data_IF_103741907691
#
_entry.id   IF_103741907691
#
_cell.length_a   1.000
_cell.length_b   1.000
_cell.length_c   1.000
_cell.angle_alpha   90.00
_cell.angle_beta   90.00
_cell.angle_gamma   90.00
#
_symmetry.space_group_name_H-M   'P 1'
#
loop_
_entity.id
_entity.type
_entity.pdbx_description
1 polymer ?
#
# COMPACT_ATOMS: atom_id res chain seq x y z
N UNK A 1 132.43 -57.64 79.90
CA UNK A 1 132.02 -58.27 78.82
C UNK A 1 130.16 -58.71 79.36
N UNK A 2 129.09 -58.78 77.97
CA UNK A 2 127.73 -59.29 78.31
C UNK A 2 127.78 -60.61 77.69
N UNK A 3 127.17 -61.63 78.56
CA UNK A 3 127.08 -62.95 76.99
C UNK A 3 126.28 -62.46 75.58
N UNK A 4 126.76 -63.11 74.86
CA UNK A 4 126.36 -63.05 73.40
C UNK A 4 124.99 -63.76 73.23
N UNK A 5 123.69 -62.34 72.74
CA UNK A 5 122.19 -62.40 72.73
C UNK A 5 121.98 -63.72 71.44
N UNK A 6 121.99 -64.87 71.35
CA UNK A 6 121.53 -65.76 70.44
C UNK A 6 120.76 -66.77 71.26
N UNK A 7 119.85 -67.84 70.22
CA UNK A 7 118.66 -68.11 70.46
C UNK A 7 119.31 -69.27 71.06
N UNK A 8 121.06 -69.97 70.92
CA UNK A 8 120.95 -71.15 71.71
C UNK A 8 122.96 -70.39 72.30
N UNK A 9 122.20 -69.06 73.25
CA UNK A 9 123.57 -68.69 74.09
C UNK A 9 123.21 -69.55 75.55
N UNK A 10 124.21 -70.36 76.09
CA UNK A 10 123.75 -70.55 77.81
C UNK A 10 124.64 -69.19 78.59
N UNK A 11 125.39 -68.44 77.50
CA UNK A 11 126.05 -67.30 78.54
C UNK A 11 125.19 -66.47 79.28
N UNK A 12 125.67 -66.20 80.51
CA UNK A 12 124.99 -65.01 81.31
C UNK A 12 124.85 -63.46 80.85
N UNK A 13 123.41 -63.05 80.44
CA UNK A 13 123.55 -61.41 80.41
C UNK A 13 123.21 -60.86 81.29
N UNK A 14 123.88 -59.41 81.19
CA UNK A 14 124.16 -58.76 82.25
C UNK A 14 123.14 -57.35 82.52
N UNK A 15 123.21 -56.53 83.40
CA UNK A 15 122.20 -55.91 83.95
C UNK A 15 122.07 -54.52 82.35
N UNK A 16 122.70 -54.36 81.43
CA UNK A 16 123.22 -53.91 80.45
C UNK A 16 122.50 -54.09 79.34
N UNK A 17 122.60 -55.17 78.90
CA UNK A 17 121.73 -56.04 78.08
C UNK A 17 120.49 -56.13 78.17
N UNK A 18 119.92 -56.46 79.60
CA UNK A 18 118.58 -56.29 79.63
C UNK A 18 117.99 -54.82 80.19
N UNK A 19 118.78 -54.09 80.13
CA UNK A 19 118.18 -52.73 79.99
C UNK A 19 118.07 -51.95 78.46
N UNK A 20 118.95 -52.24 77.58
CA UNK A 20 119.05 -51.64 75.98
C UNK A 20 117.76 -52.44 75.38
N UNK A 21 117.45 -53.87 76.18
CA UNK A 21 116.45 -55.05 75.69
C UNK A 21 114.76 -53.90 76.17
N UNK A 22 114.70 -53.41 77.08
CA UNK A 22 113.90 -52.70 77.82
C UNK A 22 113.43 -51.46 77.49
N UNK A 23 114.17 -50.57 77.30
CA UNK A 23 114.54 -49.18 76.36
C UNK A 23 114.13 -49.55 75.09
N UNK A 24 114.44 -50.03 74.26
CA UNK A 24 114.29 -50.54 73.43
C UNK A 24 112.40 -50.83 72.62
N UNK A 25 112.05 -51.70 73.43
CA UNK A 25 110.67 -52.17 73.71
C UNK A 25 109.92 -50.95 74.21
N UNK A 26 110.24 -50.58 74.89
CA UNK A 26 109.96 -48.92 75.11
C UNK A 26 109.92 -47.97 74.32
N UNK A 27 110.47 -48.13 73.77
CA UNK A 27 110.61 -47.06 72.72
C UNK A 27 110.09 -47.35 71.19
N UNK A 28 109.54 -48.65 71.02
CA UNK A 28 108.99 -49.38 69.81
C UNK A 28 107.56 -49.05 70.34
N UNK A 29 106.87 -49.07 71.61
CA UNK A 29 105.57 -49.24 72.22
C UNK A 29 105.35 -47.66 72.13
N UNK A 30 106.20 -46.62 72.35
CA UNK A 30 106.08 -45.35 72.27
C UNK A 30 104.83 -44.50 73.19
N UNK A 31 104.02 -43.57 73.24
CA UNK A 31 102.93 -43.59 74.31
C UNK A 31 103.30 -42.85 75.52
N UNK A 32 104.80 -42.54 76.06
CA UNK A 32 105.43 -42.19 77.26
C UNK A 32 105.61 -43.67 78.05
N UNK A 33 106.08 -44.91 77.28
CA UNK A 33 106.28 -46.25 77.60
C UNK A 33 107.85 -45.68 78.23
N UNK A 34 108.45 -46.53 79.45
CA UNK A 34 109.50 -46.16 79.70
C UNK A 34 109.74 -47.86 80.51
N UNK A 35 111.56 -47.78 80.39
CA UNK A 35 111.91 -48.85 80.97
C UNK A 35 113.25 -48.46 82.07
N UNK A 36 112.85 -47.99 83.38
CA UNK A 36 113.74 -47.25 84.13
C UNK A 36 113.96 -48.38 85.87
N UNK A 37 115.45 -48.38 85.53
CA UNK A 37 115.73 -49.37 87.22
C UNK A 37 114.94 -50.94 87.20
N UNK A 38 115.11 -51.46 86.44
CA UNK A 38 114.44 -52.72 85.93
C UNK A 38 113.28 -52.63 86.27
N UNK A 39 112.15 -51.87 85.87
CA UNK A 39 110.94 -51.36 86.23
C UNK A 39 110.05 -50.84 85.05
N UNK A 40 109.00 -51.71 84.57
CA UNK A 40 108.37 -50.93 83.66
C UNK A 40 107.53 -49.79 83.65
N UNK A 41 107.05 -48.62 83.01
CA UNK A 41 106.28 -48.01 82.90
C UNK A 41 105.60 -48.00 81.42
N UNK A 42 103.90 -48.23 81.72
CA UNK A 42 102.97 -48.64 80.77
C UNK A 42 102.59 -47.43 79.75
N UNK A 43 102.93 -47.67 78.46
CA UNK A 43 102.53 -46.75 77.61
C UNK A 43 100.94 -46.18 77.92
N UNK A 44 100.59 -45.31 77.25
CA UNK A 44 99.59 -44.40 77.19
C UNK A 44 99.22 -43.88 76.02
N UNK A 45 98.10 -44.22 75.30
CA UNK A 45 98.08 -43.72 73.82
C UNK A 45 96.87 -43.04 74.02
N UNK A 46 97.00 -41.92 73.25
CA UNK A 46 95.74 -40.95 73.73
C UNK A 46 94.94 -40.67 71.83
N UNK A 47 93.75 -41.33 71.95
CA UNK A 47 93.01 -41.41 70.21
C UNK A 47 91.91 -40.81 70.63
N UNK A 48 91.38 -39.79 69.16
CA UNK A 48 90.04 -39.54 69.20
C UNK A 48 88.67 -40.73 68.85
N UNK A 49 88.21 -40.47 69.81
CA UNK A 49 87.03 -41.87 69.46
C UNK A 49 85.77 -40.94 69.25
N UNK A 50 84.64 -41.96 68.91
CA UNK A 50 83.42 -41.54 69.02
C UNK A 50 82.49 -41.99 69.99
N UNK A 51 81.71 -41.32 70.71
CA UNK A 51 80.88 -41.82 71.66
C UNK A 51 79.76 -42.55 71.31
N UNK A 52 79.52 -43.16 72.20
CA UNK A 52 78.22 -44.58 72.05
C UNK A 52 77.04 -43.93 70.55
N UNK A 53 76.70 -43.20 71.02
CA UNK A 53 75.37 -42.57 70.16
C UNK A 53 76.30 -41.62 68.73
N UNK A 54 77.18 -41.43 68.48
CA UNK A 54 77.73 -40.96 67.23
C UNK A 54 77.67 -39.09 67.56
N UNK A 55 77.41 -38.66 68.49
CA UNK A 55 77.01 -37.53 68.52
C UNK A 55 78.45 -36.46 68.86
N UNK A 56 79.43 -36.98 69.46
CA UNK A 56 80.21 -36.23 69.97
C UNK A 56 81.75 -36.94 69.03
N UNK A 57 82.86 -36.14 69.71
CA UNK A 57 84.10 -36.76 68.91
C UNK A 57 84.65 -36.16 70.67
N UNK A 58 85.58 -37.50 71.53
CA UNK A 58 85.98 -36.82 72.65
C UNK A 58 87.75 -37.88 72.84
N UNK A 59 88.88 -37.49 73.24
CA UNK A 59 89.86 -37.59 73.51
C UNK A 59 89.91 -38.96 74.60
N UNK A 60 90.19 -40.29 74.44
CA UNK A 60 90.57 -41.73 75.33
C UNK A 60 91.66 -42.01 75.34
N UNK A 61 92.31 -41.94 76.09
CA UNK A 61 93.76 -42.23 76.69
C UNK A 61 93.48 -44.57 77.20
N UNK A 62 94.52 -44.90 75.98
CA UNK A 62 94.20 -46.33 75.92
C UNK A 62 96.51 -46.81 76.81
N UNK A 63 95.86 -48.24 77.52
CA UNK A 63 97.01 -48.52 78.42
C UNK A 63 98.19 -49.37 77.41
N UNK A 64 97.26 -50.07 76.47
CA UNK A 64 97.75 -51.17 75.67
C UNK A 64 97.64 -50.65 74.26
N UNK A 65 98.16 -51.26 73.18
CA UNK A 65 98.31 -50.98 71.41
C UNK A 65 96.93 -51.82 71.33
N UNK A 66 96.34 -52.92 72.16
CA UNK A 66 95.53 -53.37 71.62
C UNK A 66 93.94 -53.20 71.89
N UNK A 67 93.80 -52.32 73.09
CA UNK A 67 92.82 -51.34 73.33
C UNK A 67 92.52 -50.42 72.75
N UNK A 68 94.17 -49.63 72.18
CA UNK A 68 93.65 -48.60 71.57
C UNK A 68 93.32 -48.83 70.35
N UNK A 69 93.54 -49.78 69.52
CA UNK A 69 93.19 -50.08 67.98
C UNK A 69 92.00 -50.66 67.84
N UNK A 70 91.48 -51.36 69.35
CA UNK A 70 89.90 -51.94 69.11
C UNK A 70 89.21 -50.26 69.31
N UNK A 71 89.60 -49.56 70.06
CA UNK A 71 88.72 -48.09 70.59
C UNK A 71 88.65 -47.58 69.18
N UNK A 72 89.50 -47.68 68.30
CA UNK A 72 89.55 -46.56 66.98
C UNK A 72 88.57 -47.83 66.21
N UNK A 73 88.57 -48.70 66.02
CA UNK A 73 88.02 -49.90 65.20
C UNK A 73 86.31 -49.43 65.80
N UNK A 74 86.02 -49.20 66.92
CA UNK A 74 84.79 -49.04 67.58
C UNK A 74 84.10 -47.87 67.05
N UNK A 75 85.22 -46.81 67.23
CA UNK A 75 85.08 -45.33 66.22
C UNK A 75 84.61 -45.83 64.75
N UNK A 76 85.29 -46.54 64.02
CA UNK A 76 84.75 -46.49 62.91
C UNK A 76 83.23 -46.95 62.07
N UNK A 77 83.30 -48.37 63.57
CA UNK A 77 81.58 -48.88 63.05
C UNK A 77 80.43 -48.28 63.45
N UNK A 78 80.89 -46.83 64.88
CA UNK A 78 80.41 -46.14 65.15
C UNK A 78 79.84 -45.03 64.29
N UNK A 79 80.89 -44.56 63.45
CA UNK A 79 80.61 -43.48 62.31
C UNK A 79 79.86 -44.13 61.32
N UNK A 80 80.07 -45.39 60.59
CA UNK A 80 79.54 -46.07 59.84
C UNK A 80 77.82 -46.48 60.22
N UNK A 81 77.28 -46.34 61.07
CA UNK A 81 76.12 -46.60 61.95
C UNK A 81 75.90 -45.07 61.42
N UNK A 82 76.24 -43.97 62.26
CA UNK A 82 75.46 -42.97 61.78
C UNK A 82 75.40 -42.12 60.38
N UNK A 83 76.39 -42.63 59.66
CA UNK A 83 75.83 -42.43 58.61
C UNK A 83 75.02 -43.47 57.42
N UNK A 84 74.67 -44.36 57.92
CA UNK A 84 73.58 -45.27 57.41
C UNK A 84 72.55 -44.88 57.72
N UNK A 85 72.61 -44.26 59.24
CA UNK A 85 70.98 -43.42 59.33
C UNK A 85 70.96 -42.30 59.25
N UNK A 86 71.80 -41.52 59.12
CA UNK A 86 71.74 -40.06 58.62
C UNK A 86 71.14 -40.42 56.92
N UNK A 87 71.76 -41.25 56.25
CA UNK A 87 71.49 -41.49 55.04
C UNK A 87 69.83 -42.01 55.02
N UNK A 88 69.81 -43.00 55.69
CA UNK A 88 68.35 -43.45 55.65
C UNK A 88 66.94 -42.31 55.87
N UNK A 89 67.51 -41.46 57.07
CA UNK A 89 66.47 -40.26 57.57
C UNK A 89 66.55 -39.04 56.30
N UNK A 90 67.38 -38.84 55.59
CA UNK A 90 67.57 -37.89 53.99
C UNK A 90 66.91 -38.81 52.94
N UNK A 91 66.67 -40.14 52.70
CA UNK A 91 66.00 -40.63 51.75
C UNK A 91 64.81 -41.15 51.86
N UNK A 92 63.63 -41.28 53.39
CA UNK A 92 62.98 -41.03 54.03
C UNK A 92 62.41 -39.86 53.93
N UNK A 93 63.22 -38.50 54.39
CA UNK A 93 62.61 -37.05 54.11
C UNK A 93 62.19 -36.73 52.40
N UNK A 94 62.89 -36.92 51.85
CA UNK A 94 63.11 -37.25 50.37
C UNK A 94 61.27 -37.73 49.70
N UNK A 95 61.20 -39.23 50.41
CA UNK A 95 60.11 -39.46 50.01
C UNK A 95 58.88 -39.04 50.31
N UNK A 96 58.77 -38.76 51.40
CA UNK A 96 57.96 -38.05 52.14
C UNK A 96 57.31 -36.64 51.41
N UNK A 97 58.58 -35.61 50.74
CA UNK A 97 58.50 -34.64 50.90
C UNK A 97 58.32 -34.26 49.38
N UNK A 98 59.11 -35.23 48.46
CA UNK A 98 59.25 -35.17 47.25
C UNK A 98 57.91 -35.20 46.31
N UNK A 99 58.06 -34.07 45.14
CA UNK A 99 56.75 -34.86 44.36
C UNK A 99 57.73 -36.07 43.02
N UNK A 100 57.27 -37.36 43.32
CA UNK A 100 58.23 -38.38 42.86
C UNK A 100 57.33 -38.79 41.69
N UNK A 101 58.11 -39.30 41.39
CA UNK A 101 57.14 -40.48 39.69
C UNK A 101 56.58 -41.47 40.50
N UNK A 102 55.71 -41.53 39.96
CA UNK A 102 55.05 -43.20 40.67
C UNK A 102 55.33 -43.95 39.12
N UNK A 103 55.75 -45.24 39.69
CA UNK A 103 55.77 -46.48 38.36
C UNK A 103 54.60 -46.79 38.11
N UNK A 104 53.00 -47.09 39.26
CA UNK A 104 52.50 -48.12 38.97
C UNK A 104 51.69 -46.60 38.13
N UNK A 105 51.32 -45.32 38.11
CA UNK A 105 50.55 -44.64 37.83
C UNK A 105 51.27 -44.02 36.18
N UNK A 106 52.26 -44.06 36.43
CA UNK A 106 53.33 -43.43 35.25
C UNK A 106 53.50 -42.01 34.90
N UNK A 107 53.24 -41.50 36.02
CA UNK A 107 53.40 -40.04 36.29
C UNK A 107 53.94 -39.43 37.34
N UNK A 108 53.96 -38.52 37.24
CA UNK A 108 54.45 -37.61 39.11
C UNK A 108 53.39 -38.00 39.51
N UNK A 109 53.24 -38.24 40.72
CA UNK A 109 52.27 -38.35 41.97
C UNK A 109 52.39 -37.12 42.42
N UNK A 110 51.47 -35.72 43.06
CA UNK A 110 50.97 -34.98 43.39
C UNK A 110 50.10 -35.40 44.83
N UNK A 111 50.32 -36.65 45.37
CA UNK A 111 49.65 -36.82 46.52
C UNK A 111 50.66 -36.58 47.58
N UNK A 112 50.37 -36.57 48.75
CA UNK A 112 51.11 -36.14 50.07
C UNK A 112 50.15 -36.51 51.33
N UNK A 113 50.52 -37.24 52.11
CA UNK A 113 50.33 -37.57 53.62
C UNK A 113 51.23 -38.52 54.27
N UNK A 114 51.07 -38.45 55.42
CA UNK A 114 51.89 -39.91 56.44
C UNK A 114 51.44 -40.92 56.52
N UNK A 115 52.33 -41.85 55.90
CA UNK A 115 51.73 -42.97 55.48
C UNK A 115 51.40 -43.31 54.37
N UNK A 116 50.86 -44.34 53.82
CA UNK A 116 50.87 -44.83 52.27
C UNK A 116 49.16 -45.10 52.26
N UNK A 117 48.63 -45.74 53.14
CA UNK A 117 47.15 -45.62 53.30
C UNK A 117 46.10 -44.10 53.09
N UNK A 118 46.92 -42.55 54.05
CA UNK A 118 46.74 -41.57 53.92
C UNK A 118 47.29 -40.39 53.19
N UNK A 119 47.98 -41.05 51.70
CA UNK A 119 48.15 -39.58 50.80
C UNK A 119 46.74 -39.58 50.40
N UNK A 120 46.77 -38.37 50.34
CA UNK A 120 45.73 -37.73 49.18
C UNK A 120 46.06 -36.44 48.13
N UNK A 121 45.42 -36.64 47.24
CA UNK A 121 45.56 -35.40 46.38
C UNK A 121 46.00 -34.08 47.14
N UNK A 122 46.77 -33.25 46.63
CA UNK A 122 47.39 -32.06 47.20
C UNK A 122 47.40 -31.35 45.76
N UNK A 123 47.19 -29.63 46.35
CA UNK A 123 47.38 -28.80 45.39
C UNK A 123 49.01 -28.47 44.95
N UNK A 124 49.43 -28.31 44.03
CA UNK A 124 50.23 -27.70 43.29
C UNK A 124 50.26 -25.90 43.16
N UNK A 125 50.89 -25.04 44.17
CA UNK A 125 50.48 -23.88 43.83
C UNK A 125 52.02 -23.16 43.85
N UNK A 126 51.79 -21.59 43.34
CA UNK A 126 52.94 -20.93 42.93
C UNK A 126 53.41 -21.60 41.65
N UNK A 127 52.52 -21.77 40.75
CA UNK A 127 52.44 -22.67 39.36
C UNK A 127 52.37 -21.10 38.56
N UNK A 128 53.28 -20.47 37.94
CA UNK A 128 53.34 -19.60 37.10
C UNK A 128 52.37 -19.66 36.21
N UNK A 129 51.42 -18.67 34.89
CA UNK A 129 50.55 -18.89 34.29
C UNK A 129 51.78 -19.52 32.53
N UNK A 130 50.92 -20.90 32.54
CA UNK A 130 51.35 -21.72 31.19
C UNK A 130 51.27 -20.94 30.01
N UNK A 131 52.27 -21.24 28.99
CA UNK A 131 51.72 -20.72 27.65
C UNK A 131 50.65 -21.32 26.91
N UNK A 132 49.38 -20.66 26.74
CA UNK A 132 48.12 -21.29 25.93
C UNK A 132 48.61 -21.24 24.28
N UNK A 133 48.96 -21.81 24.17
CA UNK A 133 49.36 -22.34 22.48
C UNK A 133 49.41 -23.69 22.01
N UNK A 134 48.63 -23.81 20.82
CA UNK A 134 49.75 -25.21 20.19
C UNK A 134 50.08 -25.83 20.15
N UNK A 135 50.39 -27.10 21.00
CA UNK A 135 50.95 -27.87 21.39
C UNK A 135 52.38 -27.53 22.85
N UNK A 136 51.94 -26.28 23.28
CA UNK A 136 52.33 -26.29 24.62
C UNK A 136 52.14 -27.75 25.42
N UNK A 137 53.02 -27.82 26.40
CA UNK A 137 53.13 -28.60 27.48
C UNK A 137 52.81 -28.11 28.92
N UNK A 138 53.12 -26.46 29.29
CA UNK A 138 52.88 -25.57 29.95
C UNK A 138 51.57 -26.53 30.75
N UNK A 139 51.73 -26.53 32.44
CA UNK A 139 50.80 -26.20 33.02
C UNK A 139 50.01 -24.98 32.90
N UNK A 140 48.65 -25.12 33.14
CA UNK A 140 47.78 -24.19 33.56
C UNK A 140 47.75 -24.05 34.89
N UNK A 141 47.19 -23.10 35.26
CA UNK A 141 46.82 -22.56 36.65
C UNK A 141 45.58 -22.10 36.66
N UNK A 142 44.48 -22.00 37.45
CA UNK A 142 42.96 -21.56 37.99
C UNK A 142 43.03 -20.00 37.73
N UNK A 143 43.87 -19.00 37.56
CA UNK A 143 43.91 -17.67 37.17
C UNK A 143 43.40 -18.29 35.12
N UNK A 144 43.98 -18.98 34.85
CA UNK A 144 43.63 -18.71 33.42
C UNK A 144 42.37 -19.50 32.91
N UNK A 145 41.99 -20.14 33.84
CA UNK A 145 40.55 -21.33 33.76
C UNK A 145 39.28 -20.24 33.98
N UNK A 146 39.63 -19.26 35.07
CA UNK A 146 38.83 -18.29 35.34
C UNK A 146 38.61 -17.10 34.60
N UNK A 147 39.95 -16.73 33.73
CA UNK A 147 39.78 -15.82 32.97
C UNK A 147 39.06 -16.71 31.42
N UNK A 148 38.74 -17.80 30.83
CA UNK A 148 38.34 -18.65 30.35
C UNK A 148 36.83 -18.87 30.83
N UNK A 149 36.73 -18.47 31.63
CA UNK A 149 35.32 -19.14 32.02
C UNK A 149 34.54 -17.55 32.18
N UNK A 150 35.04 -16.87 32.28
CA UNK A 150 34.34 -15.25 32.12
C UNK A 150 33.86 -15.19 30.62
N UNK A 151 34.82 -15.73 29.93
CA UNK A 151 34.56 -15.30 28.32
C UNK A 151 33.23 -16.13 27.76
N UNK A 152 33.52 -17.03 28.68
CA UNK A 152 32.33 -18.22 28.41
C UNK A 152 31.12 -17.43 28.79
N UNK A 153 31.23 -17.16 30.03
CA UNK A 153 29.79 -16.54 30.51
C UNK A 153 29.36 -15.20 29.56
N UNK A 154 30.31 -14.37 29.29
CA UNK A 154 29.78 -12.99 28.45
C UNK A 154 29.41 -13.42 27.12
N UNK A 155 30.00 -14.68 26.66
CA UNK A 155 29.10 -15.23 25.25
C UNK A 155 27.75 -15.96 25.67
N UNK A 156 27.58 -16.83 26.49
CA UNK A 156 25.86 -16.43 27.15
C UNK A 156 25.60 -15.85 26.89
N UNK A 157 25.80 -14.55 28.00
CA UNK A 157 25.13 -13.47 28.29
C UNK A 157 24.57 -12.67 26.79
N UNK A 158 25.41 -12.27 26.15
CA UNK A 158 25.64 -11.61 24.84
C UNK A 158 24.32 -12.53 23.67
N UNK A 159 24.53 -14.28 24.14
CA UNK A 159 23.78 -14.85 23.22
C UNK A 159 21.95 -14.40 23.64
N UNK A 160 21.43 -14.84 25.02
CA UNK A 160 20.98 -14.16 25.23
C UNK A 160 20.33 -13.06 25.14
N UNK A 161 21.05 -11.89 25.44
CA UNK A 161 20.91 -10.37 24.70
C UNK A 161 20.62 -10.01 23.02
N UNK A 162 20.88 -11.01 22.58
CA UNK A 162 21.18 -11.01 20.50
C UNK A 162 19.65 -11.52 20.57
N UNK A 163 19.11 -13.07 20.95
CA UNK A 163 18.46 -13.36 21.32
C UNK A 163 16.71 -12.96 21.87
N UNK A 164 16.76 -12.06 22.36
CA UNK A 164 16.08 -10.78 23.12
C UNK A 164 15.64 -10.00 22.14
N UNK A 165 16.69 -9.66 21.45
CA UNK A 165 16.58 -8.09 20.32
C UNK A 165 16.46 -8.72 19.49
N UNK A 166 16.56 -9.76 18.74
CA UNK A 166 15.75 -10.44 17.62
C UNK A 166 14.44 -11.01 17.89
N UNK A 167 13.39 -11.30 19.41
CA UNK A 167 12.46 -11.66 19.67
C UNK A 167 11.66 -10.02 19.67
N UNK A 168 12.32 -8.93 20.28
CA UNK A 168 11.82 -7.60 20.20
C UNK A 168 11.68 -7.19 18.17
N UNK A 169 12.69 -7.10 17.86
CA UNK A 169 12.16 -7.14 16.15
C UNK A 169 11.40 -7.64 15.67
N UNK A 170 11.22 -8.74 15.99
CA UNK A 170 9.98 -9.24 15.22
C UNK A 170 9.05 -9.04 15.81
N UNK A 171 8.27 -8.41 16.89
CA UNK A 171 7.07 -7.80 17.43
C UNK A 171 6.70 -9.00 17.81
N UNK A 172 4.67 -9.09 17.70
CA UNK A 172 3.93 -9.31 18.16
C UNK A 172 3.93 -10.57 19.16
N UNK A 173 4.56 -10.20 20.23
CA UNK A 173 4.88 -10.85 21.43
C UNK A 173 5.71 -11.71 21.41
N UNK A 174 6.95 -12.13 20.42
CA UNK A 174 7.93 -12.96 20.59
C UNK A 174 8.65 -13.08 21.49
N UNK A 175 9.35 -13.65 22.23
CA UNK A 175 10.11 -13.75 23.66
C UNK A 175 11.31 -14.61 22.99
N UNK A 176 12.26 -14.24 23.57
CA UNK A 176 13.29 -15.22 24.39
C UNK A 176 13.99 -15.33 25.96
N UNK A 177 13.37 -16.35 26.55
CA UNK A 177 13.59 -16.04 28.15
C UNK A 177 14.12 -17.59 28.58
N UNK A 178 14.97 -17.69 29.37
CA UNK A 178 15.14 -18.98 29.88
C UNK A 178 15.47 -20.27 29.32
N UNK A 179 15.79 -19.75 27.62
CA UNK A 179 16.72 -20.95 26.89
C UNK A 179 15.62 -21.05 26.41
N UNK A 180 14.24 -20.95 26.04
CA UNK A 180 13.19 -21.05 25.22
C UNK A 180 12.72 -20.04 24.49
N UNK A 181 12.07 -20.29 22.89
CA UNK A 181 11.71 -19.28 22.13
C UNK A 181 10.11 -18.96 22.14
N UNK A 182 9.37 -17.99 22.79
CA UNK A 182 7.99 -17.93 22.04
C UNK A 182 8.02 -17.26 20.93
N UNK A 183 6.50 -18.03 20.48
CA UNK A 183 6.83 -17.72 18.96
C UNK A 183 5.35 -15.87 18.89
N UNK A 184 5.87 -14.98 17.50
CA UNK A 184 4.73 -14.09 17.67
C UNK A 184 3.21 -14.56 17.06
N UNK A 185 2.38 -14.20 17.40
CA UNK A 185 1.12 -13.29 17.11
C UNK A 185 0.92 -11.64 16.64
N UNK A 186 0.55 -11.90 15.19
CA UNK A 186 0.06 -11.07 14.65
C UNK A 186 -0.99 -10.71 14.51
N UNK A 187 -1.74 -9.40 14.80
CA UNK A 187 -3.04 -9.03 14.62
C UNK A 187 -3.58 -8.16 13.37
N UNK A 188 -3.98 -8.54 12.69
CA UNK A 188 -3.92 -7.71 11.13
C UNK A 188 -5.36 -7.72 11.17
N UNK A 189 -5.92 -5.78 10.55
CA UNK A 189 -7.33 -6.19 10.46
C UNK A 189 -6.85 -6.20 8.90
N UNK A 190 -8.05 -6.47 8.46
CA UNK A 190 -8.54 -7.05 7.13
C UNK A 190 -9.66 -6.61 6.39
N UNK A 191 -9.92 -7.18 5.34
CA UNK A 191 -11.22 -6.87 4.40
C UNK A 191 -11.50 -8.33 4.06
N UNK A 192 -12.80 -9.00 4.42
CA UNK A 192 -13.21 -9.65 4.06
C UNK A 192 -13.50 -9.86 2.92
N UNK A 193 -14.44 -11.16 2.01
CA UNK A 193 -14.81 -11.66 0.95
C UNK A 193 -16.11 -10.87 0.55
N UNK A 194 -17.12 -10.42 2.02
CA UNK A 194 -18.60 -9.35 2.16
C UNK A 194 -17.99 -8.11 2.05
N UNK A 195 -16.27 -7.65 1.91
CA UNK A 195 -16.15 -6.22 1.98
C UNK A 195 -16.01 -5.79 3.38
N UNK A 196 -16.40 -6.42 4.19
CA UNK A 196 -16.65 -6.27 5.61
C UNK A 196 -14.83 -6.12 6.38
N UNK A 197 -14.79 -5.02 7.44
CA UNK A 197 -13.75 -5.37 7.90
C UNK A 197 -13.56 -6.65 9.06
N UNK A 198 -12.76 -7.45 8.96
CA UNK A 198 -12.19 -8.17 9.54
C UNK A 198 -10.95 -8.05 10.52
N UNK A 199 -10.48 -9.10 11.13
CA UNK A 199 -8.95 -8.37 12.37
C UNK A 199 -8.96 -10.44 12.22
N UNK A 200 -7.77 -11.10 12.40
CA UNK A 200 -6.67 -12.32 12.03
C UNK A 200 -6.00 -12.28 12.76
N UNK A 201 -5.77 -13.59 13.65
CA UNK A 201 -4.39 -13.94 14.17
C UNK A 201 -3.75 -14.11 13.08
N UNK A 202 -2.36 -14.04 13.13
CA UNK A 202 -1.46 -14.78 12.04
C UNK A 202 -0.32 -15.06 13.10
N UNK A 203 0.41 -16.42 13.00
CA UNK A 203 1.20 -16.97 12.92
C UNK A 203 3.17 -16.49 12.87
N UNK A 204 2.94 -15.96 11.91
CA UNK A 204 4.33 -15.19 10.89
C UNK A 204 3.91 -14.35 10.34
N UNK A 205 4.72 -13.49 10.21
CA UNK A 205 5.18 -11.89 9.26
C UNK A 205 4.40 -12.53 7.45
N UNK A 206 5.04 -13.81 7.12
CA UNK A 206 4.67 -14.07 5.74
C UNK A 206 2.54 -14.37 5.67
N UNK A 207 1.97 -15.06 6.70
CA UNK A 207 0.97 -15.09 6.96
C UNK A 207 -0.02 -13.86 7.14
N UNK A 208 0.23 -13.27 7.98
CA UNK A 208 -0.06 -11.78 8.02
C UNK A 208 0.28 -10.99 6.80
N UNK A 209 0.99 -10.82 5.94
CA UNK A 209 0.84 -10.16 4.71
C UNK A 209 0.60 -10.87 3.57
N UNK A 210 -0.06 -12.40 3.89
CA UNK A 210 -0.58 -13.28 3.05
C UNK A 210 -2.44 -12.74 2.96
N UNK A 211 -3.11 -12.48 4.57
CA UNK A 211 -4.11 -11.53 4.77
C UNK A 211 -4.09 -10.31 4.32
N UNK A 212 -3.24 -9.54 4.37
CA UNK A 212 -3.28 -8.22 3.40
C UNK A 212 -3.21 -8.21 2.41
N UNK A 213 -2.49 -9.43 1.47
CA UNK A 213 -3.12 -9.61 -0.33
C UNK A 213 -4.23 -9.79 -0.73
N UNK A 214 -5.19 -10.88 0.12
CA UNK A 214 -6.35 -11.32 0.62
C UNK A 214 -7.08 -9.89 0.62
N UNK A 215 -6.99 -8.94 1.34
CA UNK A 215 -7.57 -7.85 1.92
C UNK A 215 -7.75 -6.81 0.27
N UNK A 216 -6.80 -6.83 -0.54
CA UNK A 216 -6.27 -5.92 -1.64
C UNK A 216 -7.25 -6.62 -2.62
N UNK A 217 -6.97 -7.98 -2.86
CA UNK A 217 -8.05 -8.28 -3.67
C UNK A 217 -9.22 -8.32 -3.53
N UNK A 218 -10.32 -8.49 -1.84
CA UNK A 218 -11.18 -8.52 -2.00
C UNK A 218 -11.68 -7.06 -2.55
N UNK A 219 -10.74 -5.77 -2.08
CA UNK A 219 -11.04 -4.14 -1.94
C UNK A 219 -11.27 -4.27 -3.90
N UNK A 220 -10.12 -5.12 -4.50
CA UNK A 220 -10.41 -4.61 -5.93
C UNK A 220 -11.87 -4.78 -6.57
N UNK A 221 -12.21 -6.11 -5.65
CA UNK A 221 -13.68 -7.20 -6.28
C UNK A 221 -14.49 -5.96 -6.02
N UNK A 222 -14.90 -5.32 -4.48
CA UNK A 222 -15.79 -4.86 -4.06
C UNK A 222 -15.71 -3.26 -4.63
N UNK A 223 -14.69 -2.49 -5.22
CA UNK A 223 -14.27 -1.29 -6.21
C UNK A 223 -14.83 -1.61 -7.34
N UNK A 224 -14.12 -2.46 -8.05
CA UNK A 224 -15.48 -2.91 -9.39
C UNK A 224 -16.78 -3.27 -9.25
N UNK A 225 -17.42 -4.20 -8.44
CA UNK A 225 -18.90 -3.83 -7.99
C UNK A 225 -19.56 -2.33 -7.91
N UNK A 226 -18.93 -1.70 -7.26
CA UNK A 226 -19.60 -0.62 -6.89
C UNK A 226 -19.37 0.15 -8.36
N UNK A 227 -18.21 0.14 -9.34
CA UNK A 227 -17.58 0.50 -10.82
C UNK A 227 -18.53 0.45 -11.69
N UNK A 228 -18.93 -0.97 -11.88
CA UNK A 228 -20.26 -1.46 -12.44
C UNK A 228 -21.60 -1.66 -11.90
N UNK A 229 -22.22 -0.93 -10.59
CA UNK A 229 -23.34 -0.69 -10.62
C UNK A 229 -23.58 1.11 -10.64
N UNK A 230 -22.36 2.20 -11.02
CA UNK A 230 -22.29 2.95 -11.22
C UNK A 230 -22.56 3.03 -13.03
N UNK A 231 -22.16 2.38 -13.73
CA UNK A 231 -21.78 2.10 -15.05
C UNK A 231 -23.57 1.87 -15.31
N UNK A 232 -24.16 0.55 -14.81
CA UNK A 232 -25.07 0.19 -15.00
C UNK A 232 -27.00 1.35 -14.82
N UNK A 233 -26.36 2.18 -13.51
CA UNK A 233 -27.42 3.13 -12.89
C UNK A 233 -26.89 3.88 -13.74
N UNK A 234 -25.76 4.43 -14.84
CA UNK A 234 -26.12 5.66 -15.50
C UNK A 234 -27.05 5.69 -16.76
N UNK A 235 -28.08 6.87 -16.36
CA UNK A 235 -29.25 7.39 -17.32
C UNK A 235 -27.94 7.69 -18.75
N UNK A 236 -27.34 8.32 -19.19
CA UNK A 236 -26.85 8.56 -19.95
C UNK A 236 -25.48 7.65 -20.65
N UNK A 237 -25.43 6.93 -21.95
CA UNK A 237 -24.58 6.09 -22.24
C UNK A 237 -24.09 6.28 -23.42
N UNK A 238 -22.89 6.29 -23.94
CA UNK A 238 -22.89 6.10 -25.26
C UNK A 238 -22.93 4.90 -25.46
N UNK A 239 -23.41 4.09 -26.87
CA UNK A 239 -23.52 2.51 -27.33
C UNK A 239 -22.28 2.86 -28.52
N UNK A 240 -21.67 1.19 -28.43
CA UNK A 240 -19.77 1.22 -28.66
C UNK A 240 -20.23 1.20 -30.09
N UNK A 241 -21.51 0.68 -30.67
CA UNK A 241 -21.36 0.38 -31.92
C UNK A 241 -21.77 1.51 -32.80
N UNK A 242 -22.60 2.01 -32.63
CA UNK A 242 -22.93 3.31 -33.09
C UNK A 242 -22.56 4.73 -32.92
N UNK A 243 -22.06 4.95 -31.63
CA UNK A 243 -21.82 5.91 -30.82
C UNK A 243 -22.62 7.05 -30.33
N UNK A 244 -23.78 6.27 -30.55
CA UNK A 244 -24.91 7.77 -30.30
C UNK A 244 -25.07 7.08 -28.57
N UNK A 245 -24.99 8.61 -28.18
CA UNK A 245 -25.76 8.75 -26.52
C UNK A 245 -27.10 8.96 -26.54
N UNK A 246 -27.92 7.63 -25.60
CA UNK A 246 -29.00 7.10 -25.62
C UNK A 246 -29.21 7.96 -23.97
N UNK A 247 -30.31 8.01 -24.03
CA UNK A 247 -30.73 8.59 -22.14
C UNK A 247 -31.85 7.66 -22.29
N UNK A 248 -31.65 7.24 -20.74
CA UNK A 248 -32.47 6.36 -20.04
C UNK A 248 -33.09 5.23 -21.04
N UNK A 249 -32.27 4.71 -22.20
CA UNK A 249 -32.64 3.38 -22.83
C UNK A 249 -32.61 1.80 -22.14
N UNK A 250 -31.82 1.55 -21.13
CA UNK A 250 -32.22 0.71 -20.48
C UNK A 250 -33.56 0.64 -19.13
N UNK A 251 -33.70 1.67 -19.05
CA UNK A 251 -35.06 2.33 -17.76
C UNK A 251 -35.89 2.20 -18.25
N UNK A 252 -37.12 1.73 -17.87
CA UNK A 252 -38.40 2.06 -17.77
C UNK A 252 -38.63 3.22 -17.62
N UNK A 253 -39.79 3.44 -18.29
CA UNK A 253 -40.44 5.13 -18.16
C UNK A 253 -40.97 5.79 -19.63
N UNK A 254 -41.54 6.75 -19.34
CA UNK A 254 -42.21 7.27 -20.43
C UNK A 254 -42.06 8.77 -20.58
N UNK A 255 -41.10 9.66 -19.25
CA UNK A 255 -40.92 10.74 -19.51
C UNK A 255 -39.20 11.38 -18.68
N UNK A 256 -38.41 12.11 -19.46
CA UNK A 256 -37.16 12.58 -19.51
C UNK A 256 -37.70 14.39 -18.85
N UNK A 257 -37.32 14.60 -17.85
CA UNK A 257 -37.03 15.88 -17.01
C UNK A 257 -35.83 16.52 -17.39
N UNK A 258 -35.86 17.58 -17.84
CA UNK A 258 -34.67 18.33 -17.53
C UNK A 258 -34.68 19.56 -16.59
N UNK A 259 -35.85 19.61 -16.30
CA UNK A 259 -36.17 20.63 -14.68
C UNK A 259 -35.17 20.58 -14.04
N UNK A 260 -34.42 21.74 -13.03
CA UNK A 260 -33.43 21.64 -11.88
C UNK A 260 -34.06 20.73 -10.69
N UNK A 261 -33.53 21.19 -9.64
CA UNK A 261 -34.03 20.54 -8.21
C UNK A 261 -34.81 21.32 -7.83
N UNK A 262 -35.74 21.81 -7.99
CA UNK A 262 -36.88 22.68 -7.73
C UNK A 262 -38.13 22.67 -8.68
N UNK A 263 -37.94 21.81 -9.76
CA UNK A 263 -38.85 21.81 -10.79
C UNK A 263 -38.92 22.45 -11.73
N UNK A 264 -37.79 24.01 -11.90
CA UNK A 264 -37.72 24.83 -12.95
C UNK A 264 -37.37 24.10 -14.41
N UNK A 265 -38.12 24.39 -15.46
CA UNK A 265 -37.78 24.20 -16.59
C UNK A 265 -36.80 24.88 -17.22
N UNK A 266 -35.52 24.03 -17.64
CA UNK A 266 -34.48 24.30 -18.47
C UNK A 266 -34.32 24.91 -20.18
N UNK A 267 -33.85 25.57 -20.18
CA UNK A 267 -33.35 25.48 -22.02
C UNK A 267 -32.63 24.61 -22.19
N UNK A 268 -33.25 23.58 -23.51
CA UNK A 268 -31.94 22.78 -24.16
C UNK A 268 -31.63 23.89 -25.58
N UNK A 269 -30.13 23.77 -25.72
CA UNK A 269 -29.60 24.49 -26.88
C UNK A 269 -28.82 23.63 -27.67
N UNK A 270 -28.41 23.76 -28.39
CA UNK A 270 -27.93 22.79 -29.67
C UNK A 270 -28.35 21.90 -30.53
N UNK A 271 -29.96 21.84 -30.17
CA UNK A 271 -30.99 21.04 -31.08
C UNK A 271 -30.93 21.55 -32.55
N UNK A 272 -30.05 20.10 -33.34
CA UNK A 272 -30.12 20.18 -34.83
C UNK A 272 -31.52 20.63 -35.10
N UNK A 273 -31.60 20.79 -35.98
CA UNK A 273 -32.80 21.19 -37.31
C UNK A 273 -33.41 19.77 -37.27
N UNK A 274 -34.62 19.08 -36.64
CA UNK A 274 -34.94 18.01 -36.94
C UNK A 274 -35.43 17.37 -38.49
N UNK A 275 -35.22 16.40 -38.95
CA UNK A 275 -35.09 15.58 -40.53
C UNK A 275 -35.98 14.09 -40.40
N UNK A 276 -36.38 13.80 -38.88
CA UNK A 276 -36.96 12.78 -38.57
C UNK A 276 -38.51 13.11 -38.24
N UNK A 277 -39.47 12.68 -38.20
CA UNK A 277 -40.69 12.74 -37.13
C UNK A 277 -40.83 12.48 -35.39
N UNK A 278 -39.61 11.74 -35.47
CA UNK A 278 -39.66 11.43 -33.86
C UNK A 278 -37.83 12.42 -33.72
N UNK A 279 -38.04 13.51 -34.01
CA UNK A 279 -36.91 14.29 -33.86
C UNK A 279 -37.59 15.35 -32.80
N UNK A 280 -36.72 16.66 -32.00
CA UNK A 280 -37.08 17.59 -31.12
C UNK A 280 -36.99 18.89 -32.59
N UNK A 281 -38.08 19.80 -32.67
CA UNK A 281 -38.15 20.39 -33.48
C UNK A 281 -37.26 21.79 -32.85
N UNK A 282 -36.58 22.37 -33.39
CA UNK A 282 -35.56 23.59 -32.70
C UNK A 282 -36.77 24.98 -33.10
N UNK A 283 -36.31 26.31 -32.20
CA UNK A 283 -37.13 27.38 -32.37
C UNK A 283 -37.30 28.18 -33.66
N UNK A 284 -36.43 27.63 -34.55
CA UNK A 284 -35.65 28.10 -35.92
C UNK A 284 -36.88 27.41 -37.07
N UNK A 285 -37.00 25.82 -36.79
CA UNK A 285 -37.91 25.26 -37.66
C UNK A 285 -39.32 26.07 -37.61
N UNK A 286 -39.60 26.04 -36.31
CA UNK A 286 -41.02 26.51 -35.68
C UNK A 286 -41.34 28.02 -36.71
N UNK A 287 -40.42 28.91 -36.28
CA UNK A 287 -40.26 30.55 -36.81
C UNK A 287 -40.55 30.25 -38.55
N UNK A 288 -39.78 29.51 -39.39
CA UNK A 288 -39.51 29.19 -40.75
C UNK A 288 -40.81 28.75 -41.18
N UNK A 289 -41.09 27.60 -40.17
CA UNK A 289 -42.82 27.06 -41.02
C UNK A 289 -44.06 28.30 -40.46
N UNK A 290 -43.94 28.92 -39.35
CA UNK A 290 -44.72 30.08 -38.86
C UNK A 290 -44.80 31.33 -40.33
N UNK A 291 -43.79 31.33 -40.60
CA UNK A 291 -43.39 32.63 -41.71
C UNK A 291 -43.62 32.20 -43.30
N UNK A 292 -43.26 31.16 -43.53
CA UNK A 292 -43.76 29.99 -44.46
C UNK A 292 -45.36 29.76 -45.08
N UNK A 293 -46.17 29.22 -43.86
CA UNK A 293 -47.56 29.19 -43.70
C UNK A 293 -48.37 30.63 -43.93
N UNK A 294 -47.71 31.72 -43.37
CA UNK A 294 -48.06 33.55 -42.89
C UNK A 294 -47.85 33.88 -44.31
N UNK A 295 -46.73 33.89 -45.00
CA UNK A 295 -46.43 33.58 -46.58
C UNK A 295 -47.31 33.53 -47.70
N UNK A 296 -47.36 32.32 -47.24
CA UNK A 296 -48.58 31.09 -48.37
C UNK A 296 -50.12 32.03 -48.17
N UNK A 297 -50.57 32.66 -46.60
CA UNK A 297 -51.80 33.08 -47.37
C UNK A 297 -51.36 33.96 -47.68
N UNK A 298 -50.81 35.25 -47.36
CA UNK A 298 -50.89 37.09 -47.82
C UNK A 298 -50.25 36.89 -49.01
N UNK A 299 -49.78 35.45 -49.78
CA UNK A 299 -49.09 35.64 -51.11
C UNK A 299 -50.41 36.09 -52.14
N UNK A 300 -50.07 36.96 -53.65
CA UNK A 300 -50.80 36.75 -54.64
C UNK A 300 -50.93 35.62 -55.06
N UNK A 301 -50.66 34.54 -54.97
CA UNK A 301 -51.35 33.26 -55.13
C UNK A 301 -52.27 32.61 -54.42
N UNK A 302 -52.62 33.17 -53.45
CA UNK A 302 -53.75 32.86 -52.23
C UNK A 302 -54.99 33.11 -52.73
N UNK A 303 -55.88 31.75 -52.24
CA UNK A 303 -57.50 31.65 -52.98
C UNK A 303 -58.65 32.25 -51.78
N UNK A 304 -57.90 33.54 -50.78
CA UNK A 304 -58.36 34.54 -49.76
C UNK A 304 -59.15 35.72 -50.56
N UNK A 305 -59.92 36.47 -50.35
CA UNK A 305 -60.21 37.85 -50.66
C UNK A 305 -59.79 38.30 -49.45
N UNK A 306 -58.72 39.54 -49.79
CA UNK A 306 -58.46 40.27 -48.82
C UNK A 306 -59.33 41.82 -49.03
N UNK A 307 -58.80 42.43 -47.78
CA UNK A 307 -58.94 44.23 -47.83
C UNK A 307 -57.89 44.31 -48.94
N UNK A 308 -57.87 45.48 -49.34
CA UNK A 308 -57.11 46.69 -49.67
C UNK A 308 -55.89 47.16 -49.35
N UNK A 309 -54.26 47.24 -49.32
CA UNK A 309 -53.80 48.10 -48.44
C UNK A 309 -53.45 49.64 -48.85
N UNK A 310 -53.55 50.55 -48.10
CA UNK A 310 -53.31 51.92 -47.93
C UNK A 310 -52.39 52.02 -46.99
N UNK A 311 -51.10 52.88 -47.66
CA UNK A 311 -49.68 52.98 -46.35
C UNK A 311 -49.09 52.27 -46.05
N UNK A 312 -49.30 50.45 -46.05
CA UNK A 312 -49.33 49.14 -45.42
C UNK A 312 -50.15 48.86 -44.14
N UNK A 313 -51.31 49.76 -44.15
CA UNK A 313 -52.48 49.21 -43.80
C UNK A 313 -53.59 48.45 -44.07
N UNK A 314 -54.25 47.68 -43.37
CA UNK A 314 -55.46 47.00 -43.85
C UNK A 314 -56.74 48.32 -44.20
N UNK A 315 -56.72 48.66 -45.47
CA UNK A 315 -58.43 48.88 -45.27
C UNK A 315 -59.33 48.77 -45.45
N UNK A 316 -60.41 48.55 -44.30
CA UNK A 316 -61.67 47.63 -44.48
C UNK A 316 -62.41 48.38 -45.19
N UNK A 317 -62.22 49.67 -45.91
CA UNK A 317 -63.53 49.92 -46.78
C UNK A 317 -63.73 49.53 -48.13
N UNK A 318 -62.54 48.77 -48.66
CA UNK A 318 -62.28 48.42 -49.90
C UNK A 318 -61.98 47.23 -50.27
N UNK A 319 -62.39 46.63 -50.90
CA UNK A 319 -62.00 45.07 -51.46
C UNK A 319 -61.99 45.28 -53.15
N UNK A 320 -61.16 45.28 -53.56
CA UNK A 320 -60.60 45.18 -55.35
C UNK A 320 -60.45 43.38 -56.02
N UNK A 321 -61.41 42.96 -56.00
CA UNK A 321 -61.76 41.27 -56.78
C UNK A 321 -61.03 41.80 -58.13
N UNK A 322 -59.67 40.67 -57.60
CA UNK A 322 -59.04 40.43 -58.80
C UNK A 322 -57.19 40.53 -58.41
N UNK A 323 -56.40 39.96 -58.94
CA UNK A 323 -55.08 40.33 -59.15
C UNK A 323 -54.40 41.95 -59.69
N UNK A 324 -54.95 42.78 -59.26
CA UNK A 324 -54.78 44.35 -59.49
C UNK A 324 -55.33 44.96 -60.42
N UNK A 325 -55.10 45.85 -60.76
CA UNK A 325 -55.40 46.91 -61.82
C UNK A 325 -55.76 46.61 -63.82
N UNK A 326 -54.46 45.47 -63.37
CA UNK A 326 -54.41 44.77 -64.98
C UNK A 326 -55.15 43.38 -65.11
N UNK A 327 -56.10 43.18 -64.00
CA UNK A 327 -56.62 41.68 -64.04
C UNK A 327 -57.61 41.88 -64.09
N UNK A 328 -58.13 40.54 -65.26
CA UNK A 328 -59.80 40.86 -65.65
C UNK A 328 -60.45 40.39 -64.43
N UNK A 329 -61.17 41.34 -64.55
CA UNK A 329 -62.66 41.29 -63.49
C UNK A 329 -63.34 40.11 -62.85
N UNK A 330 -63.69 39.89 -62.06
CA UNK A 330 -63.40 38.69 -61.03
C UNK A 330 -65.50 38.86 -61.20
N UNK A 331 -66.24 37.94 -61.70
CA UNK A 331 -67.92 37.91 -60.97
C UNK A 331 -67.82 37.23 -59.70
N UNK A 332 -68.81 38.13 -59.24
CA UNK A 332 -69.07 37.83 -58.10
C UNK A 332 -70.62 37.24 -58.58
N UNK A 333 -71.16 36.13 -58.19
CA UNK A 333 -72.00 34.77 -58.38
C UNK A 333 -72.37 34.17 -57.03
N UNK A 334 -73.55 33.46 -57.01
CA UNK A 334 -74.40 33.29 -55.86
C UNK A 334 -74.16 34.18 -54.62
N UNK A 335 -75.28 35.52 -55.05
CA UNK A 335 -75.46 36.29 -54.36
C UNK A 335 -77.02 36.09 -53.88
N UNK A 336 -77.18 36.45 -53.25
CA UNK A 336 -78.47 36.82 -52.76
C UNK A 336 -79.10 37.69 -52.74
N UNK A 337 -80.37 37.96 -53.50
CA UNK A 337 -81.53 39.18 -53.70
C UNK A 337 -81.26 40.14 -52.62
N UNK A 338 -80.47 41.29 -53.08
CA UNK A 338 -80.40 42.26 -52.09
C UNK A 338 -81.31 43.29 -51.53
N UNK A 339 -82.24 43.79 -50.28
CA UNK A 339 -83.02 44.83 -49.90
C UNK A 339 -83.01 45.46 -51.00
N UNK A 340 -84.11 46.14 -51.70
CA UNK A 340 -84.30 47.46 -52.55
C UNK A 340 -85.03 48.62 -51.42
N UNK A 341 -84.56 48.89 -50.31
CA UNK A 341 -85.14 50.17 -49.89
C UNK A 341 -84.12 51.15 -49.59
N UNK A 342 -84.41 52.28 -49.14
CA UNK A 342 -84.09 53.78 -48.58
C UNK A 342 -82.91 53.08 -47.94
N UNK A 343 -81.31 53.42 -47.99
CA UNK A 343 -80.12 53.36 -47.13
C UNK A 343 -79.56 51.48 -46.81
N UNK A 344 -79.79 51.07 -47.82
CA UNK A 344 -79.59 49.74 -47.71
C UNK A 344 -78.05 49.54 -48.27
N UNK A 345 -77.25 48.78 -47.66
CA UNK A 345 -75.84 48.51 -48.33
C UNK A 345 -75.38 47.19 -48.78
N UNK A 346 -76.37 46.08 -49.12
CA UNK A 346 -76.70 44.96 -49.69
C UNK A 346 -76.09 45.27 -51.03
N UNK A 347 -75.84 44.08 -51.89
CA UNK A 347 -75.46 44.13 -53.24
C UNK A 347 -76.71 43.63 -53.73
N UNK A 348 -76.97 44.08 -54.80
CA UNK A 348 -78.39 43.72 -55.65
C UNK A 348 -77.63 42.94 -56.79
N UNK A 349 -78.26 42.03 -57.13
CA UNK A 349 -78.57 40.36 -58.39
C UNK A 349 -78.65 41.21 -59.60
N UNK A 350 -77.98 40.70 -60.85
CA UNK A 350 -79.18 40.71 -62.07
C UNK A 350 -80.07 40.40 -62.04
N UNK A 351 -80.78 39.45 -61.57
CA UNK A 351 -82.19 39.33 -61.81
C UNK A 351 -82.89 40.05 -60.94
N UNK A 352 -82.62 40.77 -60.27
CA UNK A 352 -83.15 42.21 -59.54
C UNK A 352 -83.80 43.14 -60.52
N UNK A 353 -82.22 43.77 -60.73
CA UNK A 353 -82.04 44.52 -61.87
C UNK A 353 -83.08 44.23 -63.12
N UNK A 354 -83.16 42.81 -63.70
CA UNK A 354 -83.83 42.41 -65.17
C UNK A 354 -85.27 42.81 -64.93
N UNK A 355 -85.95 42.37 -63.07
CA UNK A 355 -87.30 42.18 -62.54
C UNK A 355 -87.70 44.02 -62.96
N UNK A 356 -86.87 45.22 -62.33
CA UNK A 356 -87.05 46.12 -62.34
C UNK A 356 -87.30 46.50 -63.82
N UNK A 357 -86.25 45.99 -64.60
CA UNK A 357 -86.29 46.47 -66.04
C UNK A 357 -87.24 46.15 -67.13
N UNK A 358 -88.25 44.75 -66.45
CA UNK A 358 -89.59 44.57 -67.60
C UNK A 358 -90.55 44.86 -66.89
N UNK A 359 -90.35 45.29 -65.63
CA UNK A 359 -91.80 46.06 -65.18
C UNK A 359 -91.53 47.48 -65.83
N UNK A 360 -90.87 48.10 -65.66
CA UNK A 360 -90.20 49.69 -66.30
C UNK A 360 -91.09 49.28 -68.08
N UNK A 361 -90.46 48.34 -68.10
CA UNK A 361 -90.73 48.32 -69.94
C UNK A 361 -92.52 47.92 -69.90
N UNK A 362 -92.58 46.75 -68.93
CA UNK A 362 -94.21 47.19 -69.13
C UNK A 362 -94.87 48.01 -69.03
N UNK A 363 -94.56 48.72 -67.99
CA UNK A 363 -95.21 50.08 -67.90
C UNK A 363 -95.37 50.82 -69.06
N UNK A 364 -94.18 51.09 -69.81
CA UNK A 364 -94.27 52.17 -70.67
C UNK A 364 -95.07 51.55 -71.63
N UNK A 365 -95.26 50.21 -72.31
CA UNK A 365 -95.85 49.85 -73.02
C UNK A 365 -95.05 49.86 -74.74
N UNK A 366 -95.80 49.34 -75.54
CA UNK A 366 -95.39 49.89 -76.91
C UNK A 366 -94.21 49.20 -77.77
N UNK A 367 -94.17 47.69 -77.31
CA UNK A 367 -93.13 47.05 -77.47
C UNK A 367 -91.94 47.20 -76.91
N UNK A 368 -91.74 48.30 -75.70
CA UNK A 368 -90.82 48.39 -74.66
C UNK A 368 -90.58 46.73 -74.43
N UNK A 369 -89.13 46.68 -74.25
CA UNK A 369 -88.91 45.45 -73.71
C UNK A 369 -87.43 45.70 -72.53
N UNK A 370 -86.82 44.87 -72.41
CA UNK A 370 -85.28 45.18 -71.23
C UNK A 370 -84.79 43.65 -71.92
N UNK A 371 -83.81 43.87 -72.15
CA UNK A 371 -83.02 42.68 -73.12
C UNK A 371 -81.05 43.42 -72.55
N UNK A 372 -80.90 42.00 -72.14
CA UNK A 372 -79.66 42.27 -72.25
C UNK A 372 -78.63 43.24 -71.53
N UNK A 373 -79.37 43.69 -70.63
CA UNK A 373 -79.07 44.80 -69.68
C UNK A 373 -79.28 46.41 -70.12
N UNK A 374 -80.54 46.48 -71.14
CA UNK A 374 -80.68 47.57 -71.78
C UNK A 374 -82.25 47.92 -71.80
N UNK A 375 -83.13 48.85 -71.86
CA UNK A 375 -83.85 49.03 -72.23
C UNK A 375 -84.25 49.39 -73.69
N UNK A 376 -85.08 48.86 -74.24
CA UNK A 376 -85.51 49.14 -75.63
C UNK A 376 -86.77 50.21 -75.41
N UNK A 377 -86.67 51.30 -76.48
CA UNK A 377 -87.55 52.51 -76.25
C UNK A 377 -89.05 51.93 -76.50
N UNK A 378 -90.10 52.34 -76.06
CA UNK A 378 -91.66 52.29 -76.55
C UNK A 378 -91.67 52.51 -78.13
N UNK A 379 -92.72 52.17 -78.21
CA UNK A 379 -93.19 53.06 -80.13
C UNK A 379 -95.00 53.17 -79.59
N UNK A 380 -95.00 54.21 -79.79
CA UNK A 380 -96.72 54.49 -79.80
C UNK A 380 -97.28 54.60 -81.19
N UNK A 381 -97.81 53.93 -81.87
CA UNK A 381 -98.77 54.04 -82.75
C UNK A 381 -99.90 54.98 -83.08
N UNK A 382 -100.05 56.32 -83.10
CA UNK A 382 -101.22 56.91 -82.73
C UNK A 382 -101.84 58.05 -84.07
N UNK A 383 -103.21 57.72 -84.54
CA UNK A 383 -103.70 58.56 -85.07
C UNK A 383 -102.78 59.71 -85.46
N UNK A 384 -102.47 60.73 -86.65
CA UNK A 384 -102.15 62.03 -86.83
C UNK A 384 -103.16 62.73 -87.52
N UNK A 385 -103.77 63.52 -87.36
CA UNK A 385 -105.00 64.63 -87.85
C UNK A 385 -104.63 65.47 -88.32
N UNK A 386 -104.52 65.76 -89.74
CA UNK A 386 -103.87 67.21 -89.72
C UNK A 386 -104.86 68.12 -90.05
N UNK A 387 -104.78 69.44 -89.61
CA UNK A 387 -105.67 70.87 -89.86
C UNK A 387 -106.86 70.47 -91.01
N UNK A 388 -106.47 69.58 -91.99
CA UNK A 388 -107.78 69.42 -93.55
C UNK A 388 -108.63 68.40 -93.05
N UNK A 389 -108.38 67.49 -91.65
CA UNK A 389 -108.95 66.60 -91.37
C UNK A 389 -108.80 64.87 -91.84
N UNK A 390 -107.55 65.18 -92.79
CA UNK A 390 -106.76 63.94 -93.13
C UNK A 390 -106.24 62.59 -92.06
N UNK A 391 -106.71 61.51 -92.02
CA UNK A 391 -106.22 60.93 -90.56
C UNK A 391 -105.18 59.49 -91.24
N UNK A 392 -103.77 60.13 -90.54
CA UNK A 392 -102.05 58.91 -90.75
C UNK A 392 -101.82 58.41 -89.85
N UNK A 393 -100.75 57.52 -89.79
CA UNK A 393 -100.35 56.64 -88.62
C UNK A 393 -99.24 56.75 -88.66
N UNK A 394 -98.90 58.03 -87.33
CA UNK A 394 -97.37 58.35 -86.39
C UNK A 394 -97.14 57.90 -85.62
N UNK A 395 -95.85 57.55 -85.66
CA UNK A 395 -94.82 56.40 -84.80
C UNK A 395 -94.11 57.43 -83.41
N UNK A 396 -94.26 57.26 -81.97
CA UNK A 396 -93.38 57.77 -81.16
C UNK A 396 -93.03 57.07 -80.79
N UNK A 397 -91.72 57.36 -80.10
CA UNK A 397 -90.55 56.37 -79.19
C UNK A 397 -90.61 56.98 -77.69
N UNK A 398 -91.29 58.00 -77.55
CA UNK A 398 -91.32 57.77 -75.90
C UNK A 398 -92.66 59.02 -75.60
N UNK A 399 -93.09 58.71 -74.44
CA UNK A 399 -94.63 58.73 -74.08
C UNK A 399 -94.89 60.53 -74.05
N UNK A 400 -93.63 61.31 -74.24
CA UNK A 400 -94.00 62.86 -73.68
C UNK A 400 -93.97 63.34 -75.38
N UNK A 401 -93.26 63.07 -76.33
CA UNK A 401 -93.99 62.89 -77.62
C UNK A 401 -95.05 62.39 -77.98
N UNK A 402 -95.53 61.47 -77.56
CA UNK A 402 -96.54 60.93 -77.74
C UNK A 402 -98.21 61.50 -77.36
N UNK A 403 -97.70 61.93 -76.09
CA UNK A 403 -98.80 62.65 -75.60
C UNK A 403 -98.93 64.42 -76.49
N UNK A 404 -97.66 64.64 -76.97
CA UNK A 404 -97.71 65.95 -77.67
C UNK A 404 -98.41 65.96 -79.20
N UNK A 405 -98.13 64.75 -79.14
CA UNK A 405 -98.75 64.60 -81.05
C UNK A 405 -100.18 63.72 -80.86
N UNK A 406 -100.87 63.79 -79.22
CA UNK A 406 -102.21 63.18 -79.20
C UNK A 406 -102.78 64.94 -79.08
N UNK A 407 -102.01 65.94 -77.94
CA UNK A 407 -102.65 67.24 -78.12
C UNK A 407 -102.84 68.25 -79.55
N UNK A 408 -101.75 67.77 -79.97
CA UNK A 408 -101.84 68.15 -81.79
C UNK A 408 -103.35 67.95 -82.40
N UNK A 409 -103.50 66.55 -82.10
CA UNK A 409 -104.61 66.15 -82.83
C UNK A 409 -105.81 66.67 -82.36
N UNK A 410 -105.96 66.64 -80.75
CA UNK A 410 -107.28 66.95 -80.62
C UNK A 410 -107.29 68.27 -80.71
N UNK A 411 -106.29 69.02 -81.00
CA UNK A 411 -106.03 70.85 -81.21
C UNK A 411 -107.28 70.52 -83.14
N UNK A 412 -106.21 70.39 -83.50
CA UNK A 412 -107.23 69.92 -84.94
C UNK A 412 -108.12 69.54 -85.32
N UNK A 413 -108.53 68.67 -84.58
CA UNK A 413 -109.98 68.22 -84.39
C UNK A 413 -111.02 69.38 -83.68
N UNK A 414 -110.76 70.17 -82.90
CA UNK A 414 -111.70 71.15 -81.63
C UNK A 414 -111.18 72.23 -82.76
N UNK A 415 -110.52 72.51 -83.80
CA UNK A 415 -111.01 73.51 -84.66
C UNK A 415 -111.92 73.27 -85.72
N UNK A 416 -112.20 72.05 -85.58
CA UNK A 416 -113.05 71.56 -86.98
C UNK A 416 -114.66 71.35 -86.16
N UNK A 417 -114.67 71.55 -85.21
CA UNK A 417 -116.06 71.35 -84.92
C UNK A 417 -116.98 72.49 -84.11
#
# INVERSE_FOLDING_TARGET
MGGTISKNSIEAVNGSQLYSLGDNVAKYFGGSANYENGQWSAPSFKFKTVNDDGSKVEDKDYSTVSEAFAGVGSSFEKLHKEFTESNAAVTENIKQNALLWSATDQAFSAKHGEGEAEKTNSKITSLAKGNIAEGSTDAVNGSQLFDTNQHVSAVSHNFETAAANIAQSFGGGAEYKDGAWTAPSFKVKTIKDDGNAGEGDYASVSEAFEGVGTSFTNLHQELNKAINQVVDDSLVKQEDTTKVIKIGAEKEGTEITVANSEGIARSISGVKAATKDDEAVNKMQLDQSLEALSNSLQSEDSAVVLYDKADGKTDYTNVTLGKGKDSSPVGLHNIADGKIIKGSHDAITGGQINTIGEDIAKFLGGEASFKDGGLTQPIYQLSDVSKDGQVTGKSFTDVGSAFSGLDTNIKNVNDRI
#
